data_IF_520100704953
#
_entry.id   IF_520100704953
#
_cell.length_a   1.000
_cell.length_b   1.000
_cell.length_c   1.000
_cell.angle_alpha   90.00
_cell.angle_beta   90.00
_cell.angle_gamma   90.00
#
_symmetry.space_group_name_H-M   'P 1'
#
loop_
_entity.id
_entity.type
_entity.pdbx_description
1 polymer ?
#
# COMPACT_ATOMS: atom_id res chain seq x y z
N UNK A 1 -2.86 -30.13 22.01
CA UNK A 1 -1.51 -29.69 21.05
C UNK A 1 -1.30 -27.98 21.12
N UNK A 2 -0.57 -27.23 20.79
CA UNK A 2 -0.70 -26.16 20.37
C UNK A 2 -1.17 -26.14 19.04
N UNK A 3 -2.76 -25.22 19.01
CA UNK A 3 -3.50 -24.80 17.42
C UNK A 3 -1.92 -24.37 16.66
N UNK A 4 -1.54 -24.94 15.36
CA UNK A 4 -0.43 -23.65 14.82
C UNK A 4 -1.72 -22.59 13.69
N UNK A 5 -1.31 -21.22 13.98
CA UNK A 5 -2.14 -20.20 13.94
C UNK A 5 -1.44 -20.36 12.43
N UNK A 6 -2.12 -19.87 11.52
CA UNK A 6 -1.20 -19.62 10.39
C UNK A 6 -1.67 -17.70 10.03
N UNK A 7 -0.43 -16.89 10.10
CA UNK A 7 -0.28 -16.04 9.56
C UNK A 7 -0.73 -15.76 8.41
N UNK A 8 -1.95 -15.53 7.77
CA UNK A 8 -2.62 -15.50 6.28
C UNK A 8 -1.53 -14.23 5.71
N UNK A 9 -0.77 -14.79 4.85
CA UNK A 9 0.60 -14.01 3.99
C UNK A 9 1.57 -13.79 4.97
N UNK A 10 3.03 -14.27 4.30
CA UNK A 10 4.28 -15.00 4.64
C UNK A 10 4.96 -13.33 4.02
N UNK A 11 4.18 -13.14 3.22
CA UNK A 11 4.20 -11.41 2.86
C UNK A 11 3.13 -10.49 2.83
N UNK A 12 2.84 -10.48 4.38
CA UNK A 12 1.76 -9.68 4.87
C UNK A 12 2.59 -7.94 5.13
N UNK A 13 2.58 -7.38 3.29
CA UNK A 13 2.77 -6.39 3.19
C UNK A 13 2.29 -5.10 3.32
N UNK A 14 3.06 -4.05 3.88
CA UNK A 14 2.05 -2.73 3.86
C UNK A 14 1.25 -2.57 2.69
N UNK A 15 0.40 -1.31 2.38
CA UNK A 15 -0.21 -0.27 1.16
C UNK A 15 -1.25 -1.56 1.27
N UNK A 16 -1.91 -2.22 1.80
CA UNK A 16 -3.45 -2.76 1.90
C UNK A 16 -4.51 -1.70 1.15
N UNK A 17 -5.00 -1.99 0.12
CA UNK A 17 -6.17 -1.70 -0.35
C UNK A 17 -7.71 -1.19 0.40
N UNK A 18 -8.08 -0.39 0.85
CA UNK A 18 -8.75 -0.07 2.20
C UNK A 18 -10.26 0.48 0.82
N UNK A 19 -10.45 1.31 -0.33
CA UNK A 19 -11.29 2.00 -1.32
C UNK A 19 -10.71 2.25 -2.56
N UNK A 20 -11.47 1.83 -3.56
CA UNK A 20 -11.03 2.29 -5.28
C UNK A 20 -12.75 3.09 -5.11
N UNK A 21 -12.43 4.22 -5.82
CA UNK A 21 -13.67 4.99 -5.98
C UNK A 21 -13.66 6.61 -6.39
N UNK A 22 -14.85 7.02 -6.72
CA UNK A 22 -14.59 8.34 -7.02
C UNK A 22 -14.54 9.37 -5.75
N UNK A 23 -13.71 10.38 -5.98
CA UNK A 23 -13.29 11.50 -4.46
C UNK A 23 -14.57 12.05 -4.22
N UNK A 24 -14.98 11.80 -3.15
CA UNK A 24 -16.25 12.36 -2.54
C UNK A 24 -16.02 13.05 -1.34
N UNK A 25 -16.58 14.65 -1.07
CA UNK A 25 -16.29 14.70 0.33
C UNK A 25 -16.62 14.03 1.38
N UNK A 26 -17.41 12.58 1.58
CA UNK A 26 -17.19 12.04 2.42
C UNK A 26 -16.78 10.27 1.87
N UNK A 27 -15.61 9.55 1.93
CA UNK A 27 -15.23 8.22 1.76
C UNK A 27 -15.72 7.35 3.07
N UNK A 28 -16.40 6.34 3.17
CA UNK A 28 -15.84 5.26 4.18
C UNK A 28 -15.33 3.95 4.24
N UNK A 29 -14.25 4.27 4.59
CA UNK A 29 -13.31 3.52 4.73
C UNK A 29 -13.97 2.01 5.61
N UNK A 30 -14.22 0.99 5.33
CA UNK A 30 -14.51 -0.17 6.28
C UNK A 30 -13.24 -0.83 6.24
N UNK A 31 -13.57 -2.76 5.66
CA UNK A 31 -12.27 -3.53 6.30
C UNK A 31 -11.66 -3.07 4.71
N UNK A 32 -10.37 -3.66 4.80
CA UNK A 32 -9.44 -3.62 3.40
C UNK A 32 -10.21 -4.93 2.22
N UNK A 33 -9.72 -4.66 1.46
CA UNK A 33 -10.28 -5.52 0.58
C UNK A 33 -9.40 -6.61 -0.01
N UNK A 34 -9.88 -7.95 0.08
CA UNK A 34 -9.52 -9.38 0.54
C UNK A 34 -9.98 -10.11 -1.00
N UNK A 35 -9.25 -11.56 -1.29
CA UNK A 35 -9.33 -12.01 -1.97
C UNK A 35 -10.61 -13.03 -1.92
N UNK A 36 -11.26 -13.48 -3.03
CA UNK A 36 -12.15 -14.78 -2.10
C UNK A 36 -13.25 -14.38 -1.54
N UNK A 37 -13.46 -12.53 -0.92
CA UNK A 37 -14.42 -12.03 0.23
C UNK A 37 -14.82 -11.02 -0.94
N UNK A 38 -13.91 -10.03 -0.98
CA UNK A 38 -14.17 -8.43 -2.25
C UNK A 38 -14.21 -8.86 -3.51
N UNK A 39 -15.62 -8.75 -3.73
CA UNK A 39 -16.19 -9.24 -5.31
C UNK A 39 -15.51 -7.65 -5.86
N UNK A 40 -14.40 -8.69 -6.73
CA UNK A 40 -13.76 -7.23 -7.61
C UNK A 40 -14.77 -7.06 -8.82
N UNK A 41 -15.48 -5.79 -9.61
CA UNK A 41 -15.98 -5.46 -10.75
C UNK A 41 -14.32 -5.84 -11.92
N UNK A 42 -14.38 -6.89 -12.34
CA UNK A 42 -13.23 -7.08 -13.59
C UNK A 42 -13.57 -5.86 -14.66
N UNK A 43 -13.31 -5.20 -14.41
CA UNK A 43 -13.91 -4.04 -15.95
C UNK A 43 -12.43 -3.68 -15.98
N UNK A 44 -12.20 -4.93 -17.22
CA UNK A 44 -11.86 -5.63 -18.30
C UNK A 44 -11.83 -4.13 -19.29
N UNK A 45 -10.80 -3.13 -18.81
CA UNK A 45 -10.88 -1.97 -19.82
C UNK A 45 -9.57 -2.47 -20.76
N UNK A 46 -9.53 -2.53 -21.68
CA UNK A 46 -8.49 -2.86 -22.54
C UNK A 46 -7.40 -1.79 -23.31
N UNK A 47 -7.76 -0.56 -22.14
CA UNK A 47 -6.61 0.48 -22.20
C UNK A 47 -6.76 0.91 -21.39
N UNK A 48 -5.64 0.45 -20.52
CA UNK A 48 -4.96 0.87 -19.47
C UNK A 48 -3.56 1.37 -19.45
N UNK A 49 -3.04 2.56 -18.92
CA UNK A 49 -1.81 3.15 -18.88
C UNK A 49 -0.94 2.92 -17.79
N UNK A 50 0.06 2.31 -18.50
CA UNK A 50 1.01 1.69 -17.29
C UNK A 50 2.44 2.89 -17.21
N UNK A 51 2.17 4.23 -17.70
CA UNK A 51 2.99 4.91 -17.54
C UNK A 51 2.99 5.74 -16.39
N UNK A 52 3.55 5.92 -15.23
CA UNK A 52 3.05 6.80 -14.35
C UNK A 52 3.80 8.24 -14.01
N UNK A 53 3.13 9.31 -14.07
CA UNK A 53 4.29 10.21 -14.04
C UNK A 53 2.95 11.52 -13.14
N UNK A 54 4.16 13.08 -12.49
CA UNK A 54 3.02 13.39 -11.80
C UNK A 54 2.35 14.24 -12.73
N UNK A 55 2.12 14.06 -14.09
CA UNK A 55 1.29 14.72 -14.77
C UNK A 55 -0.45 13.89 -15.02
N UNK A 56 -0.03 12.17 -14.23
CA UNK A 56 -1.39 11.36 -14.65
C UNK A 56 -1.86 10.93 -12.71
N UNK A 57 -0.80 11.21 -12.39
CA UNK A 57 -1.10 10.53 -10.67
C UNK A 57 -0.95 11.38 -9.76
N UNK A 58 -1.45 11.74 -8.66
CA UNK A 58 -0.56 12.07 -7.61
C UNK A 58 -0.73 11.04 -5.98
N UNK A 59 0.15 11.22 -5.20
CA UNK A 59 -0.06 10.68 -4.30
C UNK A 59 0.32 11.41 -2.89
N UNK A 60 -0.98 11.13 -2.22
CA UNK A 60 -0.91 12.12 -0.58
C UNK A 60 -0.93 11.41 0.74
N UNK A 61 0.11 11.44 1.65
CA UNK A 61 -0.21 11.05 2.88
C UNK A 61 -0.22 12.13 4.24
N UNK A 62 -1.21 11.52 4.31
CA UNK A 62 -2.22 12.54 5.40
C UNK A 62 -1.80 11.72 6.73
N UNK A 63 -0.75 12.76 7.32
CA UNK A 63 -0.48 12.16 8.78
C UNK A 63 -0.80 12.78 10.05
N UNK A 64 -2.47 13.93 10.02
CA UNK A 64 -3.10 14.24 10.33
C UNK A 64 -4.40 13.39 10.81
N UNK A 65 -4.79 12.34 9.94
CA UNK A 65 -5.68 11.23 10.80
C UNK A 65 -4.63 10.16 11.27
N UNK A 66 -5.68 10.07 12.79
CA UNK A 66 -5.50 8.97 13.57
C UNK A 66 -5.87 7.79 12.80
N UNK A 67 -5.10 7.04 11.94
CA UNK A 67 -5.82 5.59 11.62
C UNK A 67 -4.69 4.30 12.12
N UNK A 68 -5.47 3.44 11.86
CA UNK A 68 -4.54 1.88 12.59
C UNK A 68 -4.70 0.65 11.43
N UNK A 69 -3.79 0.31 10.78
CA UNK A 69 -4.13 -0.91 9.94
C UNK A 69 -4.00 -2.54 11.17
N UNK A 70 -4.94 -3.51 11.08
CA UNK A 70 -4.80 -4.61 11.61
C UNK A 70 -4.17 -5.48 10.58
N UNK A 71 -3.46 -6.22 11.58
CA UNK A 71 -3.38 -8.15 10.83
C UNK A 71 -3.80 -8.78 11.54
N UNK A 72 -4.54 -9.10 10.22
CA UNK A 72 -5.83 -9.89 10.52
C UNK A 72 -5.31 -11.22 10.52
N UNK A 73 -6.07 -12.51 11.11
CA UNK A 73 -5.15 -13.67 11.38
C UNK A 73 -6.41 -14.83 10.54
N UNK A 74 -6.27 -15.59 9.81
CA UNK A 74 -7.78 -16.42 9.68
C UNK A 74 -7.59 -18.01 10.28
N UNK A 75 -8.17 -18.84 10.51
CA UNK A 75 -8.76 -19.91 10.93
C UNK A 75 -8.31 -20.81 9.67
N UNK A 76 -8.04 -22.13 10.28
CA UNK A 76 -7.67 -22.96 8.83
C UNK A 76 -9.16 -23.15 7.85
N UNK A 77 -10.40 -22.78 7.87
CA UNK A 77 -11.79 -23.01 8.10
C UNK A 77 -11.62 -21.68 6.82
N UNK A 78 -10.75 -20.70 7.25
CA UNK A 78 -11.24 -19.53 6.54
C UNK A 78 -11.58 -18.48 7.36
N UNK A 79 -12.24 -18.36 8.79
CA UNK A 79 -12.45 -17.78 9.37
C UNK A 79 -11.68 -16.49 10.18
N UNK A 80 -12.24 -15.64 10.00
CA UNK A 80 -11.29 -14.69 10.70
C UNK A 80 -11.06 -14.87 12.42
N UNK A 81 -10.08 -14.42 13.08
CA UNK A 81 -9.48 -15.23 14.38
C UNK A 81 -9.61 -13.27 15.08
N UNK A 82 -10.40 -12.73 15.53
CA UNK A 82 -10.65 -11.70 15.74
C UNK A 82 -10.51 -11.23 17.01
N UNK A 83 -9.52 -12.41 18.17
CA UNK A 83 -9.08 -12.51 19.72
C UNK A 83 -7.64 -12.11 19.05
N UNK A 84 -7.23 -12.23 17.88
CA UNK A 84 -5.56 -12.57 17.78
C UNK A 84 -4.75 -10.83 16.84
N UNK A 85 -6.17 -10.41 16.15
CA UNK A 85 -6.05 -9.09 15.47
C UNK A 85 -4.79 -8.13 16.82
N UNK A 86 -3.71 -7.97 16.11
CA UNK A 86 -3.16 -6.84 16.17
C UNK A 86 -2.88 -5.63 15.41
N UNK A 87 -3.54 -4.27 15.88
CA UNK A 87 -3.65 -2.79 15.22
C UNK A 87 -1.92 -2.16 15.47
N UNK A 88 -1.79 -1.89 14.45
CA UNK A 88 -0.57 -0.68 14.25
C UNK A 88 -0.62 0.30 13.68
N UNK A 89 -0.65 1.75 14.57
CA UNK A 89 -0.48 3.35 14.45
C UNK A 89 -0.20 3.11 12.87
N UNK A 90 -0.82 4.25 11.89
CA UNK A 90 -0.31 3.69 10.19
C UNK A 90 -0.60 5.51 9.93
N UNK A 91 -0.15 5.52 8.92
CA UNK A 91 -0.51 7.01 8.32
C UNK A 91 -1.83 6.04 7.04
N UNK A 92 -2.95 7.90 6.70
CA UNK A 92 -3.68 7.12 5.71
C UNK A 92 -2.65 7.73 4.46
N UNK A 93 -2.77 7.08 2.83
CA UNK A 93 -2.50 7.91 1.96
C UNK A 93 -3.41 7.32 1.06
N UNK A 94 -3.37 8.72 -0.12
CA UNK A 94 -3.98 8.46 -1.44
C UNK A 94 -3.54 8.24 -2.41
N UNK A 95 -4.04 7.75 -3.88
CA UNK A 95 -3.47 7.80 -5.23
C UNK A 95 -4.72 8.01 -5.84
N UNK A 96 -4.40 9.56 -6.67
CA UNK A 96 -5.57 9.99 -7.23
C UNK A 96 -5.11 9.74 -8.79
N UNK A 97 -6.13 9.46 -9.40
CA UNK A 97 -5.44 9.35 -11.59
C UNK A 97 -6.58 11.22 -11.36
N UNK A 98 -5.43 11.84 -11.94
CA UNK A 98 -6.16 12.85 -12.45
C UNK A 98 -5.61 13.09 -13.71
N UNK A 99 -5.54 11.85 -14.51
CA UNK A 99 -5.66 11.91 -16.18
C UNK A 99 -7.30 11.30 -16.60
N UNK A 100 -7.25 11.75 -17.97
CA UNK A 100 -8.45 10.75 -18.86
C UNK A 100 -8.62 9.67 -19.06
N UNK A 101 -7.74 9.24 -18.69
CA UNK A 101 -7.19 7.49 -18.78
C UNK A 101 -7.19 6.66 -17.70
N UNK A 102 -7.65 5.47 -17.60
CA UNK A 102 -6.76 4.50 -16.83
C UNK A 102 -5.74 3.79 -16.62
N UNK A 103 -5.79 4.02 -14.94
CA UNK A 103 -4.16 3.67 -14.66
C UNK A 103 -4.46 2.18 -14.18
N UNK A 104 -3.03 1.57 -14.67
CA UNK A 104 -3.56 -0.09 -13.78
C UNK A 104 -2.20 0.52 -12.54
N UNK A 105 -2.67 -0.48 -11.09
CA UNK A 105 -2.16 -0.71 -9.97
C UNK A 105 -1.72 -1.30 -9.94
N UNK A 106 -1.82 -3.03 -10.36
CA UNK A 106 -0.81 -4.02 -10.17
C UNK A 106 -2.20 -4.99 -9.89
N UNK A 107 -2.25 -6.16 -9.76
CA UNK A 107 -2.88 -7.28 -9.68
C UNK A 107 -2.85 -7.91 -8.21
N UNK A 108 -3.35 -7.12 -7.29
CA UNK A 108 -3.38 -7.70 -6.10
C UNK A 108 -4.63 -6.73 -5.32
N UNK A 109 -4.88 -7.15 -3.83
CA UNK A 109 -5.62 -5.96 -3.07
C UNK A 109 -4.75 -5.40 -2.27
N UNK A 110 -3.45 -4.55 -2.71
CA UNK A 110 -2.63 -3.83 -2.32
C UNK A 110 -2.09 -2.95 -3.37
N UNK A 111 -1.11 -2.28 -3.03
CA UNK A 111 -0.66 -1.47 -3.95
C UNK A 111 0.31 -1.97 -4.38
N UNK A 112 0.55 -2.07 -5.54
CA UNK A 112 1.96 -3.53 -5.75
C UNK A 112 3.50 -2.71 -6.23
N UNK A 113 3.38 -1.73 -7.19
CA UNK A 113 4.59 -1.02 -7.40
C UNK A 113 4.74 0.21 -5.95
N UNK A 114 4.44 0.08 -5.00
CA UNK A 114 4.66 1.69 -3.92
C UNK A 114 5.70 0.51 -3.21
N UNK A 115 6.51 1.57 -2.62
CA UNK A 115 7.61 1.58 -1.53
C UNK A 115 7.42 2.65 -0.76
N UNK A 116 8.30 2.51 0.28
CA UNK A 116 9.38 4.02 0.90
C UNK A 116 10.62 3.81 0.97
N UNK A 117 10.75 5.46 0.78
CA UNK A 117 11.74 5.93 1.00
C UNK A 117 12.16 7.05 1.47
N UNK A 118 13.35 6.68 2.91
CA UNK A 118 13.10 7.38 3.96
C UNK A 118 15.29 8.27 3.95
N UNK A 119 15.40 9.62 4.29
CA UNK A 119 16.40 10.22 4.45
C UNK A 119 17.76 9.55 5.31
N UNK A 120 18.76 8.89 5.15
CA UNK A 120 19.49 8.11 5.89
C UNK A 120 20.52 9.16 6.61
N UNK A 121 21.19 9.03 7.66
CA UNK A 121 21.80 10.12 8.51
C UNK A 121 22.90 11.43 7.65
N UNK A 122 22.77 11.23 6.18
CA UNK A 122 23.68 11.69 5.40
C UNK A 122 22.31 12.86 4.73
N UNK A 123 21.43 12.83 4.79
CA UNK A 123 20.14 12.91 4.23
C UNK A 123 20.23 12.27 2.37
N UNK A 124 20.51 11.16 2.27
CA UNK A 124 20.22 10.83 1.39
C UNK A 124 19.33 9.86 1.25
N UNK A 125 18.23 9.63 -0.12
CA UNK A 125 16.65 8.90 -0.15
C UNK A 125 17.56 7.55 -0.13
N UNK A 126 16.87 6.74 0.87
CA UNK A 126 17.18 5.29 0.83
C UNK A 126 15.32 4.66 0.95
N UNK A 127 15.91 3.44 0.05
CA UNK A 127 14.28 2.18 -0.19
C UNK A 127 14.48 1.72 1.00
N UNK A 128 13.92 1.78 1.76
CA UNK A 128 13.47 0.85 3.03
C UNK A 128 12.85 -0.59 2.86
N UNK A 129 12.18 -0.64 2.10
CA UNK A 129 11.40 -1.69 2.01
C UNK A 129 11.46 -1.65 0.54
N UNK A 130 10.89 -3.37 0.59
CA UNK A 130 10.74 -3.97 -1.22
C UNK A 130 8.83 -3.83 -1.32
N UNK A 131 8.63 -3.71 -2.33
CA UNK A 131 7.53 -3.27 -2.48
C UNK A 131 6.99 -4.50 -3.59
N UNK A 132 5.26 -5.19 -3.63
CA UNK A 132 5.22 -6.53 -3.89
C UNK A 132 5.57 -6.86 -5.05
N UNK A 133 5.89 -6.05 -6.46
CA UNK A 133 6.49 -6.65 -7.68
C UNK A 133 8.02 -7.33 -7.15
N UNK A 134 8.65 -7.36 -6.47
CA UNK A 134 9.86 -7.26 -6.22
C UNK A 134 10.04 -8.93 -5.43
N UNK A 135 8.95 -9.07 -4.99
CA UNK A 135 8.34 -10.53 -4.10
C UNK A 135 8.47 -11.55 -4.93
N UNK A 136 8.35 -11.34 -6.19
CA UNK A 136 7.96 -12.54 -7.36
C UNK A 136 6.67 -13.48 -7.28
N UNK A 137 5.64 -12.73 -6.67
CA UNK A 137 4.42 -13.13 -6.41
C UNK A 137 4.00 -14.08 -7.31
N UNK A 138 3.35 -15.28 -8.49
CA UNK A 138 2.83 -15.80 -9.10
C UNK A 138 1.21 -15.64 -8.99
N UNK A 139 1.07 -13.97 -9.16
CA UNK A 139 -0.82 -14.03 -9.26
C UNK A 139 -2.01 -14.52 -9.76
N UNK A 140 -1.88 -15.10 -10.43
CA UNK A 140 -2.70 -16.17 -10.80
C UNK A 140 -4.20 -16.33 -10.43
N UNK A 141 -5.02 -15.67 -11.24
CA UNK A 141 -6.30 -15.59 -10.48
C UNK A 141 -6.67 -13.81 -9.41
N UNK A 142 -5.64 -13.26 -9.30
CA UNK A 142 -5.46 -12.47 -8.48
C UNK A 142 -6.54 -11.18 -8.82
N UNK A 143 -6.97 -9.95 -8.82
CA UNK A 143 -7.88 -9.35 -9.09
C UNK A 143 -6.87 -8.09 -9.51
N UNK A 144 -7.35 -7.77 -10.69
CA UNK A 144 -7.03 -6.33 -11.07
C UNK A 144 -7.30 -4.75 -11.02
N UNK A 145 -6.28 -3.95 -10.46
CA UNK A 145 -7.01 -2.81 -9.34
C UNK A 145 -6.21 -2.19 -10.64
N UNK A 146 -7.77 -1.18 -11.47
CA UNK A 146 -7.66 -0.39 -12.48
C UNK A 146 -7.90 1.31 -11.56
N UNK A 147 -7.64 2.60 -11.93
CA UNK A 147 -7.98 3.20 -11.21
C UNK A 147 -8.61 4.38 -12.23
N UNK A 148 -10.19 4.46 -12.29
CA UNK A 148 -10.29 5.24 -13.74
C UNK A 148 -10.16 6.79 -13.56
N UNK A 149 -10.36 7.45 -14.60
CA UNK A 149 -10.11 9.24 -14.19
C UNK A 149 -11.37 9.73 -13.10
N UNK A 150 -10.29 10.68 -12.35
CA UNK A 150 -11.07 11.17 -11.22
C UNK A 150 -11.43 10.14 -9.94
N UNK A 151 -11.07 8.82 -10.22
CA UNK A 151 -10.72 7.65 -9.15
C UNK A 151 -9.79 7.94 -8.10
N UNK A 152 -10.02 7.69 -6.86
CA UNK A 152 -8.92 7.35 -5.78
C UNK A 152 -8.80 6.32 -5.28
N UNK A 153 -7.63 5.46 -4.74
CA UNK A 153 -7.08 4.12 -3.64
C UNK A 153 -6.86 5.30 -2.43
N UNK A 154 -7.35 4.81 -1.71
CA UNK A 154 -7.33 4.99 0.11
C UNK A 154 -6.54 3.66 0.06
N UNK A 155 -5.38 3.46 1.07
CA UNK A 155 -4.29 2.94 1.60
C UNK A 155 -3.68 3.25 2.83
N UNK A 156 -3.11 2.12 3.71
CA UNK A 156 -2.57 2.93 4.90
C UNK A 156 -1.07 2.01 4.85
N UNK A 157 -0.31 2.91 5.65
CA UNK A 157 1.07 2.86 5.67
C UNK A 157 1.31 2.57 7.21
N UNK A 158 1.96 1.51 7.87
CA UNK A 158 2.54 1.30 9.08
C UNK A 158 3.52 2.34 9.41
N UNK A 159 2.96 2.80 10.39
CA UNK A 159 4.49 3.65 11.07
C UNK A 159 5.36 2.48 11.42
N UNK A 160 6.93 3.01 11.10
CA UNK A 160 7.81 3.21 11.55
C UNK A 160 8.01 2.92 12.94
N UNK A 161 8.81 2.22 13.80
CA UNK A 161 9.34 2.42 15.10
C UNK A 161 10.97 2.34 15.45
N UNK A 162 11.19 3.26 15.88
CA UNK A 162 12.85 3.58 16.09
C UNK A 162 13.13 5.14 16.73
N UNK A 163 14.22 4.92 17.06
CA UNK A 163 15.03 6.69 17.55
C UNK A 163 15.49 7.46 16.50
N UNK A 164 15.70 7.34 15.19
CA UNK A 164 15.73 8.38 13.92
C UNK A 164 14.32 8.75 13.77
N UNK A 165 14.05 10.08 13.74
CA UNK A 165 13.54 11.32 13.02
C UNK A 165 14.00 11.71 11.72
N UNK A 166 13.17 11.43 10.76
CA UNK A 166 13.74 11.77 9.60
C UNK A 166 13.00 11.82 8.27
N UNK A 167 13.02 12.00 7.21
CA UNK A 167 11.73 12.54 5.93
C UNK A 167 11.71 10.99 5.29
N UNK A 168 10.38 11.18 5.30
CA UNK A 168 9.90 10.19 4.22
C UNK A 168 9.48 10.13 3.05
N UNK A 169 9.19 9.65 1.70
CA UNK A 169 8.30 9.46 0.94
C UNK A 169 7.51 8.21 0.66
N UNK A 170 6.73 7.67 -0.22
CA UNK A 170 6.17 7.27 -0.91
C UNK A 170 6.51 7.05 -2.31
N UNK A 171 6.95 6.20 -3.18
CA UNK A 171 7.08 5.93 -4.46
C UNK A 171 6.18 4.61 -4.79
N UNK A 172 5.69 5.62 -5.94
CA UNK A 172 5.08 4.59 -6.84
C UNK A 172 5.36 4.34 -8.38
N UNK A 173 6.08 3.22 -8.32
CA UNK A 173 5.99 3.06 -9.57
C UNK A 173 7.02 1.98 -10.21
N UNK A 174 7.70 1.69 -11.31
CA UNK A 174 9.03 0.92 -11.75
C UNK A 174 10.07 1.41 -12.82
N UNK A 175 11.04 1.40 -13.02
CA UNK A 175 11.61 1.74 -13.86
C UNK A 175 11.75 3.38 -13.72
N UNK A 176 11.97 3.71 -14.52
CA UNK A 176 12.44 5.19 -14.79
C UNK A 176 10.64 6.05 -14.45
N UNK A 177 9.72 5.41 -14.45
CA UNK A 177 8.44 6.12 -14.33
C UNK A 177 7.69 5.99 -13.09
N UNK A 178 8.27 7.28 -12.11
CA UNK A 178 7.41 6.78 -10.59
C UNK A 178 7.28 8.25 -10.26
N UNK A 179 5.98 8.28 -9.24
CA UNK A 179 5.30 9.15 -8.19
C UNK A 179 6.15 9.25 -7.07
N UNK A 180 6.07 10.41 -6.99
CA UNK A 180 6.46 10.36 -4.97
C UNK A 180 5.43 10.99 -4.71
N UNK A 181 4.77 10.66 -3.52
CA UNK A 181 4.57 11.44 -2.56
C UNK A 181 4.91 12.87 -2.21
N UNK A 182 3.94 13.91 -1.22
CA UNK A 182 4.89 14.26 -0.64
C UNK A 182 5.38 13.76 0.61
N UNK A 183 6.25 14.46 1.26
CA UNK A 183 7.39 14.39 2.40
C UNK A 183 6.52 14.49 3.18
N UNK A 184 6.86 13.41 4.38
CA UNK A 184 6.01 13.34 5.54
C UNK A 184 7.73 13.01 6.49
N UNK A 185 6.86 13.46 7.89
CA UNK A 185 8.11 12.65 9.07
C UNK A 185 7.44 11.34 10.17
N UNK A 186 8.72 10.46 10.08
CA UNK A 186 8.44 9.44 10.94
C UNK A 186 9.52 9.08 11.85
N UNK A 187 9.89 8.44 12.87
CA UNK A 187 10.71 7.52 13.34
C UNK A 187 10.87 5.73 12.46
N UNK A 188 12.31 5.82 12.44
CA UNK A 188 13.19 5.17 12.16
C UNK A 188 14.13 4.21 13.05
N UNK A 189 14.33 2.74 12.77
CA UNK A 189 15.66 2.57 13.20
C UNK A 189 16.76 2.38 12.53
N UNK A 190 17.52 3.52 12.99
CA UNK A 190 18.84 3.90 11.69
C UNK A 190 19.55 2.93 10.92
N UNK A 191 19.28 1.89 11.95
CA UNK A 191 20.27 0.57 10.96
C UNK A 191 19.39 -0.01 10.20
N UNK A 192 18.41 0.05 9.72
CA UNK A 192 17.79 -0.43 8.90
C UNK A 192 18.86 0.01 7.16
N UNK A 193 19.15 1.45 7.30
CA UNK A 193 20.20 2.22 6.55
C UNK A 193 21.62 1.32 5.95
N UNK A 194 21.77 0.58 7.35
CA UNK A 194 23.20 -0.05 7.04
C UNK A 194 22.84 -1.93 6.42
N UNK A 195 22.06 -2.45 6.46
CA UNK A 195 21.55 -3.56 5.90
C UNK A 195 21.21 -3.55 4.53
N UNK A 196 20.95 -2.12 3.71
CA UNK A 196 20.50 -1.81 2.45
C UNK A 196 21.83 -1.70 1.94
N UNK A 197 23.15 -2.10 2.11
CA UNK A 197 24.28 -2.19 1.32
C UNK A 197 24.60 -3.49 0.65
#
# INVERSE_FOLDING_TARGET
>A
MPSKIYRLGEYDTDYRIYYVGHKSDTVKIGRRYWEGYTRCVDDFEYLMNRRYTGENLTIFVDTSVKVNAPVEYLSRNGEMIHDSTINYHSFLFTIENISNTTIFLGRTFSVYFIHREAKNKKGEWVKIDKNLSEIGLCLTGAATINLKPGQIVISKIRRCCGNFLTDFRLVFGYDDNVVYSNVFKDSIDARVFDSNK
#
